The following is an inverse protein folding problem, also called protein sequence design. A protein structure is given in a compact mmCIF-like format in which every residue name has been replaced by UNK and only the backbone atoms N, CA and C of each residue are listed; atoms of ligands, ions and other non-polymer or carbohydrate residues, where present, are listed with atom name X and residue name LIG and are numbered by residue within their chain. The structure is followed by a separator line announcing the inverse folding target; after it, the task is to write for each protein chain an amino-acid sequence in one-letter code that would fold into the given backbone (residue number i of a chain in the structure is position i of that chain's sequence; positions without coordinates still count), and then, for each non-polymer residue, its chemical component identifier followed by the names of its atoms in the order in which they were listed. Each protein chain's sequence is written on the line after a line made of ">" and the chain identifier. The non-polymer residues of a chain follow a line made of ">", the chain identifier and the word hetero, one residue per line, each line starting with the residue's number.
data_IF_299176012936
#
_entry.id   IF_299176012936
#
_cell.length_a   1.000
_cell.length_b   1.000
_cell.length_c   1.000
_cell.angle_alpha   90.00
_cell.angle_beta   90.00
_cell.angle_gamma   90.00
#
_symmetry.space_group_name_H-M   'P 1'
#
loop_
_entity.id
_entity.type
_entity.pdbx_description
1 polymer ?
#
# COMPACT_ATOMS: atom_id res chain seq x y z
N UNK A 1 -15.43 4.58 0.78
CA UNK A 1 -14.69 3.75 2.41
C UNK A 1 -15.32 4.35 3.25
N UNK A 2 -14.91 5.80 3.71
CA UNK A 2 -15.20 6.83 4.55
C UNK A 2 -16.44 6.33 5.37
N UNK A 3 -17.85 6.48 4.62
CA UNK A 3 -18.68 6.67 4.99
C UNK A 3 -19.29 5.17 5.86
N UNK A 4 -18.68 3.70 5.06
CA UNK A 4 -18.71 2.83 5.63
C UNK A 4 -18.13 2.33 6.86
N UNK A 5 -17.02 3.23 7.17
CA UNK A 5 -16.26 3.23 8.31
C UNK A 5 -16.74 3.68 9.12
N UNK A 6 -18.10 4.57 8.90
CA UNK A 6 -19.26 5.06 10.88
C UNK A 6 -19.77 4.06 11.03
N UNK A 7 -19.24 3.16 10.86
CA UNK A 7 -20.15 1.97 11.29
C UNK A 7 -19.27 1.10 12.77
N UNK A 8 -17.80 1.52 12.25
CA UNK A 8 -16.26 0.82 13.03
C UNK A 8 -16.15 1.62 14.31
N UNK A 9 -15.37 0.87 14.94
CA UNK A 9 -14.52 1.84 16.37
C UNK A 9 -13.59 2.82 15.88
N UNK A 10 -13.45 3.86 16.70
CA UNK A 10 -13.09 4.96 16.18
C UNK A 10 -11.18 4.57 16.22
N UNK A 11 -10.89 5.17 14.79
CA UNK A 11 -9.42 5.20 14.83
C UNK A 11 -9.22 6.05 15.79
N UNK A 12 -7.93 5.26 16.33
CA UNK A 12 -6.31 6.26 17.29
C UNK A 12 -5.71 7.32 16.63
N UNK A 13 -4.88 6.54 15.41
CA UNK A 13 -4.14 7.52 14.59
C UNK A 13 -4.27 7.08 13.25
N UNK A 14 -3.59 7.98 12.40
CA UNK A 14 -3.44 7.78 11.04
C UNK A 14 -2.35 7.92 10.70
N UNK A 15 -1.67 7.16 9.54
CA UNK A 15 -0.37 7.20 8.78
C UNK A 15 -0.96 7.09 7.36
N UNK A 16 0.29 7.99 6.64
CA UNK A 16 -0.38 8.33 5.35
C UNK A 16 1.45 8.24 4.50
N UNK A 17 1.44 7.53 3.24
CA UNK A 17 2.83 7.90 2.62
C UNK A 17 2.47 9.30 2.35
N UNK A 18 3.65 9.87 1.39
CA UNK A 18 3.36 11.36 0.97
C UNK A 18 3.01 11.47 -0.53
N UNK A 19 3.05 10.09 -1.27
CA UNK A 19 2.44 10.35 -2.63
C UNK A 19 1.15 11.20 -2.75
N UNK A 20 0.76 12.12 -3.70
CA UNK A 20 -0.50 13.04 -4.11
C UNK A 20 -2.04 11.95 -3.55
N UNK A 21 -1.72 10.83 -4.16
CA UNK A 21 -2.82 10.10 -4.40
C UNK A 21 -2.92 9.20 -2.79
N UNK A 22 -1.95 9.34 -1.92
CA UNK A 22 -2.03 8.64 -0.58
C UNK A 22 -3.02 10.12 -0.09
N UNK A 23 -2.69 11.18 -0.05
CA UNK A 23 -3.20 12.66 0.52
C UNK A 23 -4.71 12.29 0.22
N UNK A 24 -4.89 11.96 -1.06
CA UNK A 24 -6.29 12.57 -1.67
C UNK A 24 -7.53 11.39 -0.82
N UNK A 25 -6.99 10.52 -0.93
CA UNK A 25 -7.18 8.80 -0.50
C UNK A 25 -7.64 9.32 1.29
N UNK A 26 -6.31 9.73 2.06
CA UNK A 26 -7.12 10.00 3.50
C UNK A 26 -7.92 11.51 3.76
N UNK A 27 -7.99 12.12 2.88
CA UNK A 27 -8.95 13.44 2.74
C UNK A 27 -10.13 13.54 2.14
N UNK A 28 -10.52 12.20 1.30
CA UNK A 28 -12.07 11.73 0.92
C UNK A 28 -12.30 10.59 2.31
N UNK A 29 -11.22 9.93 2.77
CA UNK A 29 -11.67 9.11 3.83
C UNK A 29 -12.40 10.04 4.81
N UNK A 30 -11.57 11.21 5.40
CA UNK A 30 -12.24 11.72 6.48
C UNK A 30 -13.37 12.42 6.09
N UNK A 31 -13.31 13.33 5.21
CA UNK A 31 -15.01 13.60 4.61
C UNK A 31 -16.15 12.93 4.87
N UNK A 32 -16.22 11.36 4.20
CA UNK A 32 -16.86 10.36 4.53
C UNK A 32 -16.67 9.93 5.89
N UNK A 33 -16.12 9.51 6.31
CA UNK A 33 -15.31 9.33 8.03
C UNK A 33 -16.72 10.07 8.89
N UNK A 34 -16.49 11.31 9.09
CA UNK A 34 -17.39 12.26 9.99
C UNK A 34 -17.40 11.45 11.52
N UNK A 35 -16.07 11.19 11.86
CA UNK A 35 -16.35 10.94 13.13
C UNK A 35 -14.81 11.81 14.12
N UNK A 36 -14.24 11.43 14.97
CA UNK A 36 -14.04 12.29 16.14
C UNK A 36 -12.57 12.75 15.05
N UNK A 37 -11.87 13.40 15.63
CA UNK A 37 -10.43 13.92 14.81
C UNK A 37 -9.66 12.68 15.44
N UNK A 38 -9.14 12.25 14.44
CA UNK A 38 -7.95 11.12 14.47
C UNK A 38 -6.26 11.94 14.32
N UNK A 39 -5.41 12.11 15.17
CA UNK A 39 -3.88 12.73 14.63
C UNK A 39 -3.57 12.17 13.40
N UNK A 40 -2.73 12.61 12.77
CA UNK A 40 -2.16 11.95 11.29
C UNK A 40 -0.68 12.39 11.34
N UNK A 41 0.12 11.12 10.66
CA UNK A 41 1.63 11.27 10.98
C UNK A 41 2.06 10.47 8.97
N UNK A 42 2.48 11.98 8.51
CA UNK A 42 3.32 11.47 7.27
C UNK A 42 4.45 10.46 7.22
N UNK A 43 4.56 9.34 6.89
CA UNK A 43 5.21 8.18 6.65
C UNK A 43 5.93 8.05 5.22
N UNK A 44 6.91 8.44 4.65
CA UNK A 44 7.22 8.01 3.21
C UNK A 44 7.61 6.94 3.25
N UNK A 45 8.31 6.14 4.13
CA UNK A 45 8.71 4.57 4.23
C UNK A 45 6.95 3.83 3.44
N UNK A 46 5.74 4.34 3.51
CA UNK A 46 4.88 3.47 2.92
C UNK A 46 4.26 4.52 1.60
N UNK A 47 5.04 4.98 1.08
CA UNK A 47 5.23 4.99 -0.82
C UNK A 47 5.28 3.99 -1.42
N UNK A 48 4.77 3.96 -2.57
CA UNK A 48 4.52 3.53 -3.83
C UNK A 48 6.04 3.28 -4.39
N UNK A 49 6.96 2.23 -4.89
CA UNK A 49 7.94 2.43 -5.69
C UNK A 49 7.49 2.99 -6.89
N UNK A 50 8.68 3.97 -7.35
CA UNK A 50 8.32 4.50 -8.69
C UNK A 50 8.56 3.72 -9.66
N UNK A 51 6.70 3.48 -10.16
CA UNK A 51 7.07 2.95 -11.50
C UNK A 51 7.50 3.38 -12.90
N UNK A 52 7.51 5.13 -12.72
CA UNK A 52 8.11 5.70 -13.72
C UNK A 52 9.31 5.42 -14.19
N UNK A 53 10.61 5.24 -13.05
CA UNK A 53 12.08 4.64 -12.97
C UNK A 53 12.11 3.71 -13.44
N UNK A 54 11.00 2.72 -12.97
CA UNK A 54 11.20 1.32 -13.49
C UNK A 54 10.80 0.80 -14.71
N UNK A 55 9.84 1.52 -15.28
CA UNK A 55 9.77 1.78 -17.14
C UNK A 55 11.38 1.79 -17.66
N UNK A 56 11.10 3.66 -17.46
CA UNK A 56 12.37 4.01 -17.80
C UNK A 56 14.10 3.12 -17.77
N UNK A 57 14.53 2.68 -16.83
CA UNK A 57 15.13 1.86 -16.69
C UNK A 57 15.00 0.24 -17.43
N UNK A 58 13.74 -0.27 -17.70
CA UNK A 58 13.42 -1.12 -18.45
C UNK A 58 13.77 -1.56 -19.83
N UNK A 59 13.10 -0.01 -20.30
CA UNK A 59 13.47 0.37 -21.91
C UNK A 59 13.37 1.72 -21.96
N UNK A 60 14.68 2.04 -22.37
CA UNK A 60 15.08 3.82 -22.67
C UNK A 60 14.00 4.41 -23.17
N UNK A 61 12.97 3.58 -24.27
CA UNK A 61 12.29 4.75 -25.01
C UNK A 61 10.83 5.33 -24.11
N UNK A 62 10.56 4.23 -22.47
CA UNK A 62 9.87 4.83 -21.97
C UNK A 62 10.34 6.48 -21.46
N UNK A 63 11.40 6.97 -21.50
CA UNK A 63 12.05 8.38 -21.25
C UNK A 63 11.06 9.00 -22.18
N UNK A 64 10.31 8.57 -22.79
CA UNK A 64 9.53 9.65 -23.84
C UNK A 64 7.91 8.93 -23.45
N UNK A 65 7.08 8.67 -22.69
CA UNK A 65 5.63 8.26 -22.66
C UNK A 65 4.88 8.60 -23.57
N UNK A 66 4.66 10.14 -23.94
CA UNK A 66 4.29 10.58 -25.28
C UNK A 66 3.90 9.53 -26.47
N UNK A 67 4.99 9.52 -27.20
CA UNK A 67 5.36 8.50 -28.07
C UNK A 67 5.03 6.92 -27.85
N UNK A 68 5.52 6.64 -26.49
CA UNK A 68 4.82 4.86 -26.13
C UNK A 68 3.72 5.13 -25.99
N UNK A 69 3.03 6.25 -25.30
CA UNK A 69 1.81 6.13 -25.55
C UNK A 69 0.74 6.09 -27.20
N UNK A 70 1.82 6.65 -27.88
CA UNK A 70 0.98 7.40 -28.88
C UNK A 70 1.05 5.70 -30.08
N UNK A 71 2.26 5.10 -29.84
CA UNK A 71 2.59 3.83 -30.59
C UNK A 71 1.68 3.10 -30.41
N UNK A 72 1.66 3.01 -28.52
CA UNK A 72 0.80 1.60 -27.89
C UNK A 72 -0.80 1.92 -28.75
N UNK A 73 -1.28 3.07 -28.62
CA UNK A 73 -2.41 3.22 -29.16
C UNK A 73 -3.05 2.67 -30.89
N UNK A 74 -1.73 2.50 -30.96
CA UNK A 74 -1.65 1.76 -32.81
C UNK A 74 -2.02 0.25 -32.47
N UNK A 75 -1.95 -0.27 -31.83
CA UNK A 75 -1.96 -1.99 -31.30
C UNK A 75 -3.47 -2.27 -31.23
N UNK A 76 -4.03 -3.27 -31.60
CA UNK A 76 -5.37 -4.11 -31.54
C UNK A 76 -5.81 -3.46 -29.92
N UNK A 77 -5.02 -4.36 -29.26
CA UNK A 77 -5.20 -4.21 -27.27
C UNK A 77 -4.31 -3.37 -26.92
N UNK A 78 -4.17 -1.75 -26.97
CA UNK A 78 -3.38 -1.28 -26.12
C UNK A 78 -2.99 -1.62 -24.64
N UNK A 79 -4.07 -1.37 -23.95
CA UNK A 79 -4.15 -1.93 -22.58
C UNK A 79 -3.18 -2.62 -22.25
N UNK A 80 -3.69 -4.21 -22.88
CA UNK A 80 -2.80 -5.35 -22.55
C UNK A 80 -1.15 -4.94 -23.31
N UNK A 81 -0.90 -4.57 -24.23
CA UNK A 81 0.46 -4.69 -24.44
C UNK A 81 1.15 -3.55 -23.24
N UNK A 82 0.50 -2.43 -22.92
CA UNK A 82 1.21 -1.36 -21.66
C UNK A 82 1.26 -2.66 -20.26
N UNK A 83 -0.05 -3.47 -20.42
CA UNK A 83 0.15 -4.28 -18.79
C UNK A 83 1.32 -5.19 -18.99
N UNK A 84 1.22 -5.97 -20.65
CA UNK A 84 2.67 -6.62 -20.55
C UNK A 84 3.93 -6.09 -20.23
N UNK A 85 4.02 -4.82 -20.91
CA UNK A 85 5.35 -4.26 -20.98
C UNK A 85 5.86 -3.79 -19.39
N UNK A 86 4.73 -3.37 -18.20
CA UNK A 86 4.98 -3.31 -17.26
C UNK A 86 4.98 -4.22 -16.17
N UNK A 87 4.43 -5.55 -16.87
CA UNK A 87 4.98 -6.68 -16.36
C UNK A 87 6.49 -6.93 -16.04
N UNK A 88 6.78 -6.78 -17.68
CA UNK A 88 8.52 -7.62 -18.33
C UNK A 88 9.17 -5.86 -17.48
N UNK A 89 9.17 -5.44 -16.47
CA UNK A 89 9.68 -3.98 -16.06
C UNK A 89 9.99 -4.47 -14.60
N UNK A 90 8.80 -4.73 -14.10
CA UNK A 90 8.42 -5.38 -12.76
C UNK A 90 9.13 -6.36 -12.56
N UNK A 91 9.53 -7.44 -13.30
CA UNK A 91 10.13 -8.77 -13.14
C UNK A 91 12.03 -8.30 -13.53
N UNK A 92 12.05 -7.58 -14.69
CA UNK A 92 13.41 -6.50 -14.29
C UNK A 92 13.93 -6.35 -13.16
N UNK A 93 13.27 -5.38 -12.44
CA UNK A 93 13.82 -4.60 -11.24
C UNK A 93 13.37 -5.30 -10.04
N UNK A 94 12.71 -6.38 -9.90
CA UNK A 94 13.09 -7.43 -8.86
C UNK A 94 13.87 -9.03 -9.63
N UNK A 95 14.28 -8.58 -10.20
CA UNK A 95 14.90 -9.67 -10.42
C UNK A 95 16.85 -9.47 -10.26
N UNK A 96 17.72 -10.15 -9.20
CA UNK A 96 18.95 -9.26 -8.47
C UNK A 96 20.05 -8.82 -9.30
N UNK A 97 19.79 -9.24 -10.93
CA UNK A 97 21.04 -9.06 -11.94
C UNK A 97 21.60 -7.47 -12.35
N UNK A 98 20.11 -6.58 -11.92
CA UNK A 98 20.13 -5.32 -12.32
C UNK A 98 20.03 -4.18 -11.29
N UNK A 99 19.72 -4.57 -9.93
CA UNK A 99 19.99 -3.46 -8.73
C UNK A 99 20.48 -2.05 -8.73
N UNK A 100 21.48 -1.99 -9.25
CA UNK A 100 22.60 -1.07 -9.42
C UNK A 100 22.04 -0.08 -10.19
N UNK A 101 21.21 0.12 -11.19
CA UNK A 101 20.47 0.54 -12.36
C UNK A 101 19.38 1.35 -11.69
N UNK A 102 18.39 1.17 -10.21
CA UNK A 102 17.63 1.35 -9.71
C UNK A 102 17.85 2.47 -8.62
N UNK A 103 17.09 3.76 -8.48
CA UNK A 103 17.45 5.03 -7.41
C UNK A 103 16.87 3.79 -6.42
N UNK A 104 15.98 3.13 -6.23
CA UNK A 104 15.30 2.16 -5.16
C UNK A 104 15.48 0.59 -5.72
N UNK A 105 16.41 -0.22 -5.70
CA UNK A 105 15.88 -1.57 -6.20
C UNK A 105 14.94 -2.43 -5.28
N UNK A 106 14.50 -3.43 -5.74
CA UNK A 106 13.62 -4.13 -5.33
C UNK A 106 13.73 -5.02 -3.25
N UNK A 107 15.29 -5.43 -3.05
CA UNK A 107 14.93 -5.02 -1.66
C UNK A 107 15.14 -3.81 -0.72
N UNK A 108 15.19 -3.00 -1.51
CA UNK A 108 15.92 -1.61 -0.71
C UNK A 108 14.11 -1.21 -0.91
N UNK A 109 13.13 -1.43 -1.60
CA UNK A 109 11.98 -1.18 -1.48
C UNK A 109 11.35 -1.89 -0.35
N UNK A 110 11.63 -3.23 -0.47
CA UNK A 110 11.39 -4.57 0.83
C UNK A 110 11.79 -3.75 2.33
N UNK A 111 12.93 -3.74 2.46
CA UNK A 111 13.68 -3.06 3.30
C UNK A 111 12.79 -1.67 4.23
N UNK A 112 12.49 -1.06 3.08
CA UNK A 112 11.79 0.34 3.73
C UNK A 112 10.24 0.36 3.97
N UNK A 113 9.53 -1.15 3.05
CA UNK A 113 8.11 -0.87 3.47
C UNK A 113 8.26 -1.59 5.18
N UNK A 114 9.30 -2.43 4.99
CA UNK A 114 9.12 -3.72 6.31
C UNK A 114 9.45 -2.77 7.57
N UNK A 115 10.37 -1.75 7.46
CA UNK A 115 11.15 -0.75 8.33
C UNK A 115 10.01 0.16 8.80
N UNK A 116 8.94 0.62 7.96
CA UNK A 116 8.05 1.95 8.00
C UNK A 116 6.85 1.05 8.94
N UNK A 117 6.41 -0.29 8.49
CA UNK A 117 5.72 -1.04 9.12
C UNK A 117 6.22 -1.42 10.64
N UNK A 118 7.39 -1.91 11.00
CA UNK A 118 7.93 -1.88 12.21
C UNK A 118 8.33 -0.50 12.91
N UNK A 119 8.38 0.66 12.54
CA UNK A 119 8.44 1.86 12.94
C UNK A 119 7.13 2.06 13.72
N UNK A 120 5.73 2.05 12.74
CA UNK A 120 4.47 2.37 13.37
C UNK A 120 4.22 1.18 14.68
N UNK A 121 4.29 0.14 14.42
CA UNK A 121 4.62 -1.03 15.61
C UNK A 121 4.85 -0.52 16.84
N UNK A 122 5.97 -0.44 16.83
CA UNK A 122 6.69 -0.14 17.94
C UNK A 122 6.42 1.04 18.76
N UNK A 123 6.01 1.94 17.57
CA UNK A 123 5.43 3.41 18.25
C UNK A 123 4.14 2.78 19.22
N UNK A 124 3.16 2.11 18.49
CA UNK A 124 2.16 1.92 19.25
C UNK A 124 2.04 1.05 20.35
N UNK A 125 2.61 0.26 20.51
CA UNK A 125 3.23 -0.66 21.61
C UNK A 125 4.18 0.00 22.92
N UNK A 126 4.83 1.14 22.32
CA UNK A 126 5.18 1.52 23.28
C UNK A 126 4.54 2.73 23.99
N UNK A 127 3.01 3.38 23.17
CA UNK A 127 2.46 4.30 24.18
C UNK A 127 1.02 3.29 24.32
N UNK A 128 1.18 2.35 24.32
CA UNK A 128 0.24 1.17 25.22
C UNK A 128 1.10 0.92 26.29
N UNK A 129 2.38 1.15 25.98
CA UNK A 129 3.10 1.04 27.90
C UNK A 129 2.98 1.86 28.91
N UNK A 130 3.04 3.06 28.27
CA UNK A 130 3.22 4.16 28.31
C UNK A 130 2.11 4.18 29.71
N UNK A 131 0.86 3.96 28.57
CA UNK A 131 -0.55 4.26 29.09
C UNK A 131 -0.97 3.49 30.18
N UNK A 132 -0.83 1.81 30.02
CA UNK A 132 -0.94 0.75 30.95
C UNK A 132 -0.19 1.28 32.19
N UNK A 133 1.22 2.32 32.47
CA UNK A 133 1.89 2.41 33.68
C UNK A 133 1.15 3.91 34.14
N UNK A 134 0.46 4.44 33.94
CA UNK A 134 -0.15 5.21 34.08
C UNK A 134 -1.88 5.11 34.23
N UNK A 135 -2.66 4.03 33.93
CA UNK A 135 -4.09 3.66 34.11
C UNK A 135 -3.84 2.18 34.60
N UNK A 136 -4.16 1.55 35.19
CA UNK A 136 -3.96 0.37 35.78
C UNK A 136 -5.25 -0.46 35.03
N UNK A 137 -6.58 0.43 34.43
CA UNK A 137 -7.16 -0.18 33.77
C UNK A 137 -6.78 -0.58 32.36
N UNK A 138 -7.30 -1.99 31.84
CA UNK A 138 -6.95 -2.09 30.47
C UNK A 138 -7.92 -1.42 29.52
N UNK A 139 -7.65 -0.47 28.84
CA UNK A 139 -8.46 0.17 27.50
C UNK A 139 -8.20 -0.53 26.26
N UNK A 140 -9.72 -0.90 25.39
CA UNK A 140 -9.73 -1.33 24.44
C UNK A 140 -8.49 -0.94 23.37
N UNK A 141 -8.02 -2.10 22.85
CA UNK A 141 -7.28 -1.54 21.37
C UNK A 141 -7.88 -0.91 20.52
N UNK A 142 -7.93 0.17 20.19
CA UNK A 142 -8.08 1.11 18.47
C UNK A 142 -7.73 0.82 17.45
N UNK A 143 -7.72 0.67 16.12
CA UNK A 143 -7.34 0.43 15.49
C UNK A 143 -6.54 1.51 15.01
N UNK A 144 -5.44 1.60 13.68
CA UNK A 144 -4.68 2.22 13.39
C UNK A 144 -4.76 2.38 12.12
N UNK A 145 -4.86 3.33 11.05
CA UNK A 145 -5.16 3.47 9.58
C UNK A 145 -3.66 4.03 8.89
N UNK A 146 -3.29 2.99 7.88
CA UNK A 146 -2.48 3.55 6.95
C UNK A 146 -3.00 3.95 5.62
N UNK A 147 -2.44 5.01 5.35
CA UNK A 147 -2.98 5.47 3.72
C UNK A 147 -1.64 4.92 2.88
N UNK A 148 -2.00 4.05 1.99
CA UNK A 148 -0.57 3.76 1.44
C UNK A 148 -0.99 2.97 -0.13
N UNK A 149 -0.35 2.39 -0.79
CA UNK A 149 -0.48 1.64 -2.20
C UNK A 149 0.11 -0.33 -1.97
N UNK A 150 -0.61 -0.37 -3.09
CA UNK A 150 -0.19 -1.98 -3.15
C UNK A 150 0.35 -2.78 -2.85
N UNK A 151 2.33 -1.56 -3.76
CA UNK A 151 2.80 -2.38 -3.77
C UNK A 151 3.81 -2.82 -2.44
N UNK A 152 3.58 -1.48 -1.33
CA UNK A 152 4.15 -1.78 -0.23
C UNK A 152 3.06 -2.72 0.57
N UNK A 153 1.50 -2.72 0.19
CA UNK A 153 0.67 -3.56 1.17
C UNK A 153 1.18 -4.84 0.91
N UNK A 154 1.52 -5.54 -0.47
CA UNK A 154 2.04 -6.72 -0.89
C UNK A 154 3.62 -6.86 -0.48
N UNK A 155 4.66 -6.53 -0.62
CA UNK A 155 5.45 -6.63 0.45
C UNK A 155 5.41 -6.28 2.13
N UNK A 156 4.39 -5.72 2.53
CA UNK A 156 4.01 -6.76 3.82
C UNK A 156 3.43 -7.72 4.12
N UNK A 157 2.63 -7.81 3.59
CA UNK A 157 1.70 -9.09 2.81
C UNK A 157 3.07 -10.66 2.69
N UNK A 158 4.02 -9.97 1.98
CA UNK A 158 5.18 -10.44 1.99
C UNK A 158 5.52 -11.19 2.79
N UNK A 159 6.53 -10.22 3.90
CA UNK A 159 7.22 -10.45 4.80
C UNK A 159 6.62 -11.30 5.74
N UNK A 160 5.37 -11.10 6.40
CA UNK A 160 4.13 -11.80 7.02
C UNK A 160 4.00 -13.14 6.67
N UNK A 161 3.52 -13.65 5.37
CA UNK A 161 3.17 -14.92 5.01
C UNK A 161 4.69 -15.38 4.57
N UNK A 162 5.86 -15.04 4.21
CA UNK A 162 7.04 -15.34 3.85
C UNK A 162 6.71 -15.68 2.19
N UNK A 163 6.18 -15.04 1.45
CA UNK A 163 6.11 -15.14 0.45
C UNK A 163 7.38 -15.32 -0.76
N UNK A 164 7.69 -15.72 -1.94
CA UNK A 164 8.73 -15.08 -2.87
C UNK A 164 8.23 -14.00 -3.43
N UNK A 165 9.30 -13.97 -4.43
CA UNK A 165 8.91 -12.51 -5.02
C UNK A 165 7.95 -12.44 -6.11
N UNK A 166 7.60 -13.94 -6.87
CA UNK A 166 6.40 -14.15 -7.58
C UNK A 166 5.51 -14.45 -7.00
N UNK A 167 5.28 -14.57 -6.28
CA UNK A 167 3.68 -14.70 -5.36
C UNK A 167 3.70 -13.48 -4.77
N UNK A 168 4.75 -12.31 -4.50
CA UNK A 168 4.16 -11.12 -3.97
C UNK A 168 3.77 -10.09 -5.34
N UNK A 169 4.14 -10.37 -6.28
CA UNK A 169 3.88 -10.05 -7.74
C UNK A 169 2.19 -10.33 -7.89
N UNK A 170 2.42 -11.82 -8.08
CA UNK A 170 0.85 -12.05 -8.09
C UNK A 170 -0.50 -11.14 -6.96
N UNK A 171 0.16 -11.03 -5.59
CA UNK A 171 -0.82 -10.69 -4.87
C UNK A 171 -0.59 -9.12 -5.06
N UNK A 172 0.09 -8.15 -5.61
CA UNK A 172 0.13 -7.07 -5.80
C UNK A 172 -0.51 -6.35 -7.23
N UNK A 173 -1.08 -7.67 -8.43
CA UNK A 173 -1.67 -7.53 -9.34
C UNK A 173 -3.30 -7.94 -9.15
N UNK A 174 -3.60 -8.60 -8.02
CA UNK A 174 -4.97 -8.80 -7.56
C UNK A 174 -5.75 -7.89 -6.61
N UNK A 175 -4.55 -6.40 -6.32
CA UNK A 175 -5.13 -5.49 -5.41
C UNK A 175 -6.39 -4.81 -5.93
N UNK A 176 -7.10 -4.40 -5.43
CA UNK A 176 -8.15 -3.64 -6.04
C UNK A 176 -7.86 -1.70 -4.93
N UNK A 177 -8.14 -0.60 -5.66
CA UNK A 177 -8.44 0.39 -5.37
C UNK A 177 -8.93 0.48 -3.85
N UNK A 178 -8.49 1.32 -3.05
CA UNK A 178 -8.87 1.68 -2.15
C UNK A 178 -9.71 0.37 -1.39
N UNK A 179 -9.33 -0.68 -1.42
CA UNK A 179 -9.19 -2.35 -0.71
C UNK A 179 -8.73 -2.20 0.40
N UNK A 180 -8.84 -2.62 1.41
CA UNK A 180 -8.50 -2.88 2.91
C UNK A 180 -7.96 -4.14 3.18
N UNK A 181 -6.54 -4.28 3.60
CA UNK A 181 -6.25 -5.11 4.18
C UNK A 181 -5.88 -4.91 5.74
N UNK A 182 -6.19 -5.73 6.73
CA UNK A 182 -6.12 -5.66 8.07
C UNK A 182 -5.17 -6.67 8.47
N UNK A 183 -4.09 -5.91 9.21
CA UNK A 183 -3.28 -6.91 10.31
C UNK A 183 -3.06 -7.14 11.49
N UNK A 184 -3.09 -7.65 12.39
CA UNK A 184 -3.33 -8.19 13.81
C UNK A 184 -1.93 -8.06 14.29
N UNK A 185 -1.61 -6.77 15.37
CA UNK A 185 -0.03 -7.01 15.81
C UNK A 185 -0.15 -7.04 17.46
N UNK A 186 0.63 -7.95 18.31
CA UNK A 186 0.87 -8.09 19.72
C UNK A 186 2.40 -7.40 19.87
N UNK A 187 3.00 -7.62 21.12
CA UNK A 187 4.56 -7.28 21.24
C UNK A 187 5.31 -8.57 20.97
N UNK A 188 4.44 -10.29 20.38
CA UNK A 188 5.34 -11.28 20.16
C UNK A 188 4.55 -11.23 18.88
N UNK A 189 3.73 -10.93 18.31
CA UNK A 189 2.80 -11.28 17.35
C UNK A 189 2.40 -10.47 15.81
N UNK A 190 2.77 -10.83 14.69
CA UNK A 190 2.56 -9.62 13.70
C UNK A 190 1.26 -11.18 12.36
N UNK A 191 0.88 -10.96 12.16
CA UNK A 191 -0.46 -11.78 11.39
C UNK A 191 -1.58 -10.56 10.34
N UNK A 192 -2.01 -11.57 8.94
CA UNK A 192 -2.85 -11.23 8.73
C UNK A 192 -4.31 -11.31 9.08
N UNK A 193 -5.20 -10.79 9.71
CA UNK A 193 -6.23 -11.50 8.96
C UNK A 193 -7.42 -11.03 8.44
N UNK A 194 -7.19 -9.98 7.06
CA UNK A 194 -7.71 -9.80 5.77
C UNK A 194 -6.95 -9.58 4.87
N UNK A 195 -6.55 -9.97 3.79
CA UNK A 195 -6.04 -8.90 2.70
C UNK A 195 -7.27 -8.71 1.10
N UNK A 196 -6.75 -7.58 0.98
CA UNK A 196 -7.86 -6.76 -0.15
C UNK A 196 -9.16 -6.70 -0.11
N UNK A 197 -9.82 -6.43 0.95
CA UNK A 197 -11.29 -6.65 1.33
C UNK A 197 -11.82 -5.54 0.80
N UNK A 198 -12.66 -5.43 -0.76
CA UNK A 198 -12.98 -4.15 -1.11
C UNK A 198 -15.02 -4.29 -0.79
N UNK A 199 -15.60 -4.95 0.08
CA UNK A 199 -16.81 -4.75 0.22
C UNK A 199 -17.43 -4.09 0.36
N UNK A 200 -16.93 -2.68 0.75
CA UNK A 200 -17.46 -1.01 0.59
C UNK A 200 -17.83 -0.76 -0.73
N UNK A 201 -16.99 -1.50 -1.71
CA UNK A 201 -17.24 -1.04 -3.15
C UNK A 201 -18.24 -1.75 -3.46
N UNK A 202 -18.42 -3.17 -3.21
CA UNK A 202 -19.60 -4.22 -3.49
C UNK A 202 -20.94 -3.33 -3.13
N UNK A 203 -21.13 -2.74 -2.33
CA UNK A 203 -21.73 -1.96 -1.30
C UNK A 203 -22.10 -1.03 -1.68
N UNK A 204 -21.07 0.22 -2.62
CA UNK A 204 -21.96 0.98 -3.66
C UNK A 204 -22.18 0.80 -4.72
N UNK A 205 -21.70 -0.14 -5.73
CA UNK A 205 -21.91 -0.56 -6.94
C UNK A 205 -20.71 -0.97 -7.45
N UNK A 206 -20.90 -2.04 -8.30
CA UNK A 206 -19.96 -2.78 -9.29
C UNK A 206 -18.92 -1.81 -10.26
N UNK A 207 -19.62 -0.94 -10.25
CA UNK A 207 -18.51 0.20 -11.39
C UNK A 207 -17.59 0.89 -10.63
N UNK A 208 -17.61 1.01 -9.14
CA UNK A 208 -16.55 1.27 -8.14
C UNK A 208 -15.20 0.55 -8.02
N UNK A 209 -15.80 -0.53 -8.49
CA UNK A 209 -14.59 -1.68 -8.57
C UNK A 209 -13.50 -1.91 -9.56
N UNK A 210 -12.24 -1.01 -9.72
CA UNK A 210 -11.16 -0.47 -10.38
C UNK A 210 -10.01 -1.29 -9.76
N UNK A 211 -9.21 -2.00 -10.81
CA UNK A 211 -7.91 -2.82 -10.74
C UNK A 211 -6.84 -1.67 -10.43
N UNK A 212 -5.60 -2.16 -10.02
CA UNK A 212 -4.50 -1.26 -10.29
C UNK A 212 -4.27 -1.59 -11.44
#
# INVERSE_FOLDING_TARGET
>A
LGEYWRSRGAPSQFYCGDLLRHGQTLTHFVNGYQGETTPMVIHSGFNEFDHVEILQQYNPQWNNFAKMNDALNQLDEPNKALQQEFYQALKRWISGDNHHEYKESWPQFQARCIRALQDIIQQQLSHKRQLRAVNHEPKPSKDILVFTSGGTISVIIQHILKLNDQQTLAINQQTRNTSVTKLLFSENMLSVDYFNNYSHLEQAGDEWITYK
#
